data_IF_321492926638
#
_entry.id   IF_321492926638
#
_cell.length_a   1.000
_cell.length_b   1.000
_cell.length_c   1.000
_cell.angle_alpha   90.00
_cell.angle_beta   90.00
_cell.angle_gamma   90.00
#
_symmetry.space_group_name_H-M   'P 1'
#
loop_
_entity.id
_entity.type
_entity.pdbx_description
1 polymer ?
#
# COMPACT_ATOMS: atom_id res chain seq x y z
N UNK A 1 39.61 13.87 2.60
CA UNK A 1 39.08 12.90 3.18
C UNK A 1 37.74 12.68 2.67
N UNK A 2 37.42 11.50 2.11
CA UNK A 2 36.07 10.96 1.07
C UNK A 2 35.22 10.08 2.42
N UNK A 3 34.11 10.98 3.37
CA UNK A 3 33.52 10.43 3.88
C UNK A 3 33.40 8.75 3.29
N UNK A 4 33.29 7.84 3.83
CA UNK A 4 32.68 6.37 3.44
C UNK A 4 31.27 6.65 3.44
N UNK A 5 30.45 7.05 2.57
CA UNK A 5 28.86 7.19 2.61
C UNK A 5 28.36 5.68 4.14
N UNK A 6 27.79 6.38 5.14
CA UNK A 6 27.57 5.29 6.51
C UNK A 6 26.24 4.60 5.86
N UNK A 7 26.79 3.36 5.26
CA UNK A 7 25.43 2.55 5.05
C UNK A 7 24.26 2.41 6.04
N UNK A 8 22.86 2.23 5.00
CA UNK A 8 21.77 2.87 5.70
C UNK A 8 21.50 1.26 6.60
N UNK A 9 21.02 1.32 8.18
CA UNK A 9 20.90 0.84 9.12
C UNK A 9 19.81 -0.47 8.70
N UNK A 10 20.35 -1.68 8.71
CA UNK A 10 19.20 -2.99 8.24
C UNK A 10 18.11 -3.28 9.29
N UNK A 11 17.31 -3.85 8.86
CA UNK A 11 16.33 -4.14 9.81
C UNK A 11 16.73 -5.51 11.22
N UNK A 12 16.74 -5.19 12.25
CA UNK A 12 17.60 -5.94 13.41
C UNK A 12 17.26 -7.86 13.21
N UNK A 13 16.40 -7.87 12.47
CA UNK A 13 16.09 -9.45 11.84
C UNK A 13 16.80 -9.88 10.51
N UNK A 14 17.34 -8.74 9.60
CA UNK A 14 18.05 -8.77 8.33
C UNK A 14 19.44 -9.05 8.85
N UNK A 15 20.20 -8.18 9.69
CA UNK A 15 21.62 -8.41 10.43
C UNK A 15 21.62 -9.50 10.75
N UNK A 16 20.74 -10.50 11.75
CA UNK A 16 20.90 -11.38 12.78
C UNK A 16 21.10 -12.61 11.57
N UNK A 17 20.01 -12.39 10.57
CA UNK A 17 20.53 -13.53 9.44
C UNK A 17 21.42 -13.84 8.89
N UNK A 18 22.18 -12.32 8.22
CA UNK A 18 23.74 -12.06 7.67
C UNK A 18 24.48 -12.81 8.14
N UNK A 19 24.34 -12.41 10.21
CA UNK A 19 25.69 -12.66 10.84
C UNK A 19 25.65 -14.23 11.18
N UNK A 20 24.41 -15.14 10.96
CA UNK A 20 24.40 -16.43 10.90
C UNK A 20 24.97 -17.28 10.01
N UNK A 21 25.35 -16.57 8.59
CA UNK A 21 25.75 -16.97 7.27
C UNK A 21 27.08 -17.95 7.36
N UNK A 22 26.98 -18.59 6.68
CA UNK A 22 28.47 -19.63 7.02
C UNK A 22 29.98 -18.46 6.25
N UNK A 23 28.94 -18.09 5.20
CA UNK A 23 30.24 -17.62 4.12
C UNK A 23 29.95 -16.24 4.45
N UNK A 24 31.04 -15.49 5.38
CA UNK A 24 30.84 -14.16 6.05
C UNK A 24 30.91 -13.21 4.93
N UNK A 25 31.81 -13.48 3.94
CA UNK A 25 32.12 -12.53 2.37
C UNK A 25 31.31 -12.48 1.80
N UNK A 26 30.82 -13.21 1.43
CA UNK A 26 29.30 -13.48 0.79
C UNK A 26 28.11 -12.63 1.44
N UNK A 27 28.01 -12.85 2.86
CA UNK A 27 27.17 -11.82 3.87
C UNK A 27 27.43 -10.81 4.45
N UNK A 28 29.12 -10.04 3.89
CA UNK A 28 29.04 -8.66 3.90
C UNK A 28 28.65 -8.09 2.55
N UNK A 29 28.63 -9.20 1.40
CA UNK A 29 28.62 -8.31 0.37
C UNK A 29 27.07 -8.12 0.40
N UNK A 30 26.47 -9.00 0.33
CA UNK A 30 24.47 -9.02 0.46
C UNK A 30 24.43 -7.69 1.61
N UNK A 31 25.20 -7.44 2.74
CA UNK A 31 25.40 -6.35 3.60
C UNK A 31 24.91 -4.96 3.18
N UNK A 32 25.73 -5.32 2.10
CA UNK A 32 26.25 -3.82 1.26
C UNK A 32 24.86 -3.38 0.12
N UNK A 33 24.96 -4.62 -0.47
CA UNK A 33 23.33 -4.60 -0.83
C UNK A 33 22.01 -4.04 -0.51
N UNK A 34 21.71 -4.69 0.52
CA UNK A 34 20.80 -4.18 1.28
C UNK A 34 20.52 -3.00 2.01
N UNK A 35 21.74 -2.55 2.15
CA UNK A 35 21.81 -1.47 3.00
C UNK A 35 21.60 -0.39 1.94
N UNK A 36 22.03 -0.38 0.74
CA UNK A 36 21.68 0.78 -0.58
C UNK A 36 20.11 0.30 -1.08
N UNK A 37 19.75 -0.97 -0.83
CA UNK A 37 18.27 -1.01 -1.02
C UNK A 37 17.16 -0.39 -0.35
N UNK A 38 17.79 -0.22 0.95
CA UNK A 38 17.27 0.50 2.14
C UNK A 38 16.75 2.18 1.77
N UNK A 39 18.34 2.13 1.84
CA UNK A 39 18.19 3.64 1.75
C UNK A 39 17.50 3.88 0.18
N UNK A 40 17.34 3.34 -0.91
CA UNK A 40 17.00 3.52 -2.00
C UNK A 40 15.21 3.26 -2.03
N UNK A 41 15.11 2.79 -1.30
CA UNK A 41 13.69 3.00 -0.29
C UNK A 41 12.91 3.61 0.28
N UNK A 42 14.24 4.22 1.00
CA UNK A 42 13.49 5.28 2.39
C UNK A 42 13.46 6.45 1.34
N UNK A 43 14.64 6.79 0.61
CA UNK A 43 14.36 8.12 -0.73
C UNK A 43 13.07 8.29 -1.82
N UNK A 44 12.47 6.88 -1.92
CA UNK A 44 11.59 6.51 -2.81
C UNK A 44 10.05 6.80 -2.19
N UNK A 45 9.93 6.76 -0.66
CA UNK A 45 8.65 7.34 -0.16
C UNK A 45 8.43 8.41 0.03
N UNK A 46 8.98 9.49 -0.24
CA UNK A 46 9.08 11.26 -0.15
C UNK A 46 7.96 11.90 -0.84
N UNK A 47 7.92 11.03 -1.54
CA UNK A 47 7.12 12.33 -2.74
C UNK A 47 5.59 12.80 -2.27
N UNK A 48 5.39 13.44 -1.90
CA UNK A 48 3.89 14.52 -1.41
C UNK A 48 3.84 14.21 -2.36
N UNK A 49 2.61 14.22 -3.32
CA UNK A 49 2.30 14.58 -4.71
C UNK A 49 1.70 16.15 -4.34
N UNK A 50 1.09 16.07 -3.49
CA UNK A 50 -0.16 17.40 -2.86
C UNK A 50 0.29 18.52 -3.26
N UNK A 51 1.81 18.79 -2.89
CA UNK A 51 2.40 20.10 -2.79
C UNK A 51 2.64 20.50 -4.48
N UNK A 52 2.04 19.55 -5.70
CA UNK A 52 2.24 20.07 -6.92
C UNK A 52 0.60 19.71 -7.70
N UNK A 53 -0.52 19.53 -6.73
CA UNK A 53 -2.13 19.74 -7.25
C UNK A 53 -2.52 21.20 -6.83
N UNK A 54 -3.23 21.48 -7.83
CA UNK A 54 -3.44 22.90 -8.39
C UNK A 54 -5.16 22.37 -8.00
N UNK A 55 -5.81 23.35 -7.38
CA UNK A 55 -7.06 23.92 -6.76
C UNK A 55 -8.26 23.78 -7.95
N UNK A 56 -7.56 23.71 -8.92
CA UNK A 56 -8.24 23.86 -10.38
C UNK A 56 -7.61 23.02 -11.29
N UNK A 57 -8.42 22.50 -11.98
CA UNK A 57 -8.44 21.66 -13.39
C UNK A 57 -8.12 22.62 -14.66
N UNK A 58 -8.33 23.52 -14.60
CA UNK A 58 -8.40 24.56 -15.58
C UNK A 58 -7.02 24.69 -15.93
N UNK A 59 -6.41 24.97 -15.00
CA UNK A 59 -4.64 24.96 -15.95
C UNK A 59 -4.17 23.31 -15.98
N UNK A 60 -4.86 22.86 -17.24
CA UNK A 60 -5.01 21.91 -17.40
C UNK A 60 -3.63 21.70 -18.01
N UNK A 61 -2.53 22.68 -18.66
CA UNK A 61 -0.91 22.12 -19.01
C UNK A 61 -0.62 22.27 -17.96
N UNK A 62 0.88 21.14 -18.23
CA UNK A 62 1.40 21.18 -17.58
C UNK A 62 2.87 22.55 -18.20
N UNK A 63 2.42 23.60 -17.27
CA UNK A 63 3.44 24.73 -17.10
C UNK A 63 4.82 24.45 -17.34
N UNK A 64 5.49 25.27 -17.74
CA UNK A 64 6.90 24.76 -17.60
C UNK A 64 7.86 24.97 -15.97
N UNK A 65 6.72 25.41 -15.43
CA UNK A 65 7.17 25.30 -13.87
C UNK A 65 7.04 23.99 -13.40
N UNK A 66 6.07 23.49 -13.43
CA UNK A 66 5.48 22.13 -12.92
C UNK A 66 6.48 20.90 -13.45
N UNK A 67 7.29 21.40 -15.00
CA UNK A 67 8.68 20.63 -15.00
C UNK A 67 9.25 21.03 -14.67
N UNK A 68 10.01 22.13 -14.34
CA UNK A 68 10.98 22.01 -13.41
C UNK A 68 10.85 22.09 -11.92
N UNK A 69 9.73 21.92 -11.53
CA UNK A 69 9.42 21.57 -10.02
C UNK A 69 9.65 19.77 -9.90
N UNK A 70 9.23 19.06 -11.43
CA UNK A 70 9.57 17.58 -11.11
C UNK A 70 10.44 17.55 -11.31
N UNK A 71 11.26 17.78 -12.29
CA UNK A 71 12.50 17.69 -12.55
C UNK A 71 13.71 17.09 -11.52
N UNK A 72 13.95 17.71 -10.65
CA UNK A 72 14.82 17.44 -9.46
C UNK A 72 14.03 16.31 -9.10
N UNK A 73 12.82 15.87 -8.68
CA UNK A 73 12.31 14.44 -8.48
C UNK A 73 12.35 13.72 -9.30
N UNK A 74 12.91 13.52 -10.53
CA UNK A 74 12.82 12.31 -10.95
C UNK A 74 14.34 12.24 -11.68
N UNK A 75 15.46 13.22 -11.63
CA UNK A 75 16.48 13.33 -11.62
C UNK A 75 16.76 11.98 -10.34
N UNK A 76 16.58 12.95 -9.16
CA UNK A 76 16.80 12.18 -7.48
C UNK A 76 16.08 10.89 -7.71
N UNK A 77 14.77 10.25 -8.18
CA UNK A 77 14.49 8.55 -8.45
C UNK A 77 15.18 8.17 -8.79
N UNK A 78 15.99 8.69 -9.98
CA UNK A 78 16.98 8.21 -11.22
C UNK A 78 18.17 7.60 -10.53
N UNK A 79 19.16 8.62 -9.97
CA UNK A 79 20.23 8.64 -8.98
C UNK A 79 19.79 7.45 -7.98
N UNK A 80 19.19 7.90 -7.04
CA UNK A 80 18.75 6.45 -5.91
C UNK A 80 18.89 5.32 -6.60
N UNK A 81 18.03 4.89 -7.40
CA UNK A 81 18.04 3.58 -8.67
C UNK A 81 19.27 3.07 -8.87
N UNK A 82 19.96 4.14 -9.88
CA UNK A 82 21.30 3.44 -10.27
C UNK A 82 22.33 3.73 -9.01
N UNK A 83 22.06 4.53 -7.94
CA UNK A 83 23.11 4.05 -7.12
C UNK A 83 23.46 2.52 -6.41
N UNK A 84 21.59 2.41 -6.26
CA UNK A 84 21.44 0.84 -5.96
C UNK A 84 22.23 -0.19 -6.99
N UNK A 85 22.08 0.09 -7.88
CA UNK A 85 22.64 -1.03 -9.00
C UNK A 85 23.72 -0.78 -9.24
N UNK A 86 24.18 0.04 -9.33
CA UNK A 86 25.88 0.45 -9.02
C UNK A 86 26.57 -0.44 -7.88
N UNK A 87 26.01 -0.59 -6.67
CA UNK A 87 26.19 -1.38 -5.88
C UNK A 87 25.96 -3.11 -6.15
N UNK A 88 25.00 -3.17 -6.57
CA UNK A 88 24.72 -4.54 -6.97
C UNK A 88 25.37 -5.04 -7.72
N UNK A 89 26.42 -4.06 -9.40
CA UNK A 89 27.05 -4.06 -10.11
C UNK A 89 28.72 -4.75 -9.52
N UNK A 90 28.83 -3.80 -8.65
CA UNK A 90 30.24 -4.26 -7.92
C UNK A 90 30.47 -5.66 -6.90
N UNK A 91 29.15 -5.73 -5.98
CA UNK A 91 29.16 -6.32 -5.35
C UNK A 91 28.88 -7.93 -6.21
N UNK A 92 28.21 -8.33 -7.05
CA UNK A 92 27.54 -9.44 -7.26
C UNK A 92 27.74 -9.25 -8.99
N UNK A 93 28.91 -9.23 -9.17
CA UNK A 93 29.81 -9.18 -11.00
C UNK A 93 29.00 -10.27 -11.97
N UNK A 94 28.58 -10.34 -12.82
CA UNK A 94 28.44 -11.20 -13.62
C UNK A 94 29.62 -12.76 -14.30
N UNK A 95 28.90 -13.37 -14.49
CA UNK A 95 29.82 -14.82 -14.49
C UNK A 95 30.71 -14.54 -15.44
N UNK A 96 32.35 -14.34 -15.22
CA UNK A 96 33.68 -14.06 -16.32
C UNK A 96 32.94 -15.08 -17.52
N UNK A 97 33.47 -15.02 -18.55
CA UNK A 97 33.30 -15.69 -19.89
C UNK A 97 34.62 -17.27 -19.18
N UNK A 98 33.99 -17.83 -19.78
CA UNK A 98 35.17 -18.76 -19.40
C UNK A 98 35.35 -19.72 -18.15
N UNK A 99 35.00 -19.50 -16.97
CA UNK A 99 35.27 -19.92 -15.22
C UNK A 99 34.26 -21.40 -15.48
N UNK A 100 34.49 -22.55 -15.74
CA UNK A 100 33.65 -24.02 -15.31
C UNK A 100 33.35 -23.91 -14.12
N UNK A 101 31.66 -24.29 -14.06
CA UNK A 101 31.32 -24.49 -13.11
C UNK A 101 31.65 -25.59 -12.25
N UNK A 102 31.78 -25.66 -10.58
CA UNK A 102 32.56 -26.60 -10.16
C UNK A 102 31.28 -27.96 -10.68
N UNK A 103 32.13 -29.00 -10.46
CA UNK A 103 31.85 -30.24 -10.61
C UNK A 103 30.92 -31.14 -9.80
N UNK A 104 30.42 -30.15 -8.62
CA UNK A 104 29.52 -30.73 -7.70
C UNK A 104 29.30 -29.53 -6.80
N UNK A 105 28.43 -28.45 -7.00
CA UNK A 105 28.09 -28.02 -5.70
C UNK A 105 27.57 -28.21 -4.80
N UNK A 106 27.87 -27.32 -3.37
CA UNK A 106 27.43 -28.14 -1.81
C UNK A 106 26.28 -27.67 -2.03
N UNK A 107 25.39 -27.95 -1.01
CA UNK A 107 24.10 -27.28 -1.13
C UNK A 107 24.03 -25.98 -0.84
N UNK A 108 24.83 -25.53 -0.12
CA UNK A 108 25.21 -24.19 0.19
C UNK A 108 25.59 -23.27 -0.60
N UNK A 109 26.39 -23.72 -1.57
CA UNK A 109 26.61 -23.06 -2.47
C UNK A 109 26.11 -22.94 -3.90
N UNK A 110 25.09 -23.94 -3.56
CA UNK A 110 23.61 -23.96 -4.71
C UNK A 110 23.10 -22.71 -4.03
N UNK A 111 22.94 -22.34 -2.71
CA UNK A 111 21.68 -21.69 -2.13
C UNK A 111 22.21 -20.37 -2.73
N UNK A 112 23.54 -19.81 -2.37
CA UNK A 112 24.36 -18.56 -2.52
C UNK A 112 24.34 -18.31 -3.96
N UNK A 113 24.73 -19.04 -4.91
CA UNK A 113 24.39 -19.21 -6.39
C UNK A 113 22.99 -18.69 -6.71
N UNK A 114 22.16 -19.59 -6.23
CA UNK A 114 20.57 -18.81 -6.51
C UNK A 114 20.27 -17.34 -5.96
N UNK A 115 20.99 -17.39 -4.60
CA UNK A 115 20.64 -15.53 -4.34
C UNK A 115 21.16 -14.79 -5.56
N UNK A 116 22.60 -14.90 -5.54
CA UNK A 116 22.98 -13.97 -6.86
C UNK A 116 22.81 -13.87 -7.92
N UNK A 117 21.80 -15.17 -8.04
CA UNK A 117 21.44 -14.74 -9.86
C UNK A 117 19.86 -14.35 -9.67
N UNK A 118 19.53 -14.02 -8.92
CA UNK A 118 18.03 -13.43 -8.32
C UNK A 118 18.23 -12.19 -8.02
N UNK A 119 19.31 -11.71 -7.09
CA UNK A 119 20.47 -10.52 -7.30
C UNK A 119 20.40 -9.79 -9.21
N UNK A 120 21.05 -10.41 -9.48
CA UNK A 120 21.34 -9.94 -11.51
C UNK A 120 20.32 -10.31 -11.77
N UNK A 121 19.21 -10.58 -11.72
CA UNK A 121 18.02 -10.52 -12.42
C UNK A 121 17.46 -9.33 -12.03
N UNK A 122 16.97 -9.04 -11.27
CA UNK A 122 16.00 -8.26 -10.45
C UNK A 122 16.67 -6.78 -10.91
N UNK A 123 18.55 -6.96 -10.89
CA UNK A 123 19.01 -5.62 -11.31
C UNK A 123 18.94 -5.49 -12.74
N UNK A 124 18.62 -6.63 -13.75
CA UNK A 124 18.28 -6.27 -14.90
C UNK A 124 16.76 -5.81 -15.45
N UNK A 125 16.11 -6.15 -15.10
CA UNK A 125 14.08 -5.67 -14.64
C UNK A 125 14.20 -4.13 -13.82
N UNK A 126 14.89 -3.93 -13.01
CA UNK A 126 14.94 -2.77 -12.50
C UNK A 126 15.84 -1.66 -13.27
N UNK A 127 17.22 -1.99 -14.09
CA UNK A 127 17.42 -0.78 -14.90
C UNK A 127 16.85 -1.05 -16.18
N UNK A 128 15.84 -2.08 -17.06
CA UNK A 128 14.76 -1.73 -17.58
C UNK A 128 13.64 -0.67 -17.51
N UNK A 129 13.33 -0.41 -16.43
CA UNK A 129 12.23 -0.01 -15.96
C UNK A 129 13.12 1.64 -16.08
N UNK A 130 13.91 1.70 -15.26
CA UNK A 130 14.61 2.76 -15.34
C UNK A 130 14.90 3.84 -16.80
N UNK A 131 15.00 3.00 -17.83
CA UNK A 131 14.87 3.49 -19.40
C UNK A 131 13.83 3.49 -20.14
N UNK A 132 12.69 2.52 -19.36
CA UNK A 132 11.43 2.63 -19.62
C UNK A 132 10.66 4.38 -19.20
N UNK A 133 11.17 4.95 -17.58
CA UNK A 133 10.93 5.95 -17.02
C UNK A 133 11.21 6.78 -18.16
N UNK A 134 12.51 6.59 -18.65
CA UNK A 134 13.61 7.80 -19.46
C UNK A 134 12.79 7.84 -20.46
N UNK A 135 11.79 6.89 -21.24
CA UNK A 135 11.38 6.91 -22.49
C UNK A 135 10.23 7.58 -22.10
N UNK A 136 9.42 7.26 -21.29
CA UNK A 136 8.19 8.16 -20.76
C UNK A 136 8.14 9.90 -20.54
N UNK A 137 9.03 10.06 -19.84
CA UNK A 137 9.58 11.31 -19.60
C UNK A 137 9.83 12.16 -21.15
N UNK A 138 10.08 11.33 -22.38
CA UNK A 138 10.43 11.83 -23.70
C UNK A 138 9.04 11.99 -24.24
N UNK A 139 8.10 11.24 -23.43
CA UNK A 139 6.27 11.20 -24.48
C UNK A 139 5.82 12.88 -24.16
N UNK A 140 5.67 13.52 -25.28
CA UNK A 140 4.91 14.33 -24.92
C UNK A 140 3.93 14.74 -24.43
N UNK A 141 3.07 13.15 -24.63
CA UNK A 141 1.69 13.19 -23.97
C UNK A 141 1.63 12.85 -22.65
N UNK A 142 2.85 12.64 -22.18
CA UNK A 142 3.31 12.47 -20.72
C UNK A 142 3.37 13.50 -19.64
N UNK A 143 4.26 14.64 -20.91
CA UNK A 143 4.96 15.83 -20.28
C UNK A 143 4.15 16.87 -20.28
N UNK A 144 2.81 17.15 -21.30
CA UNK A 144 1.72 18.04 -21.24
C UNK A 144 0.36 17.90 -20.32
N UNK A 145 0.57 17.07 -19.65
CA UNK A 145 -0.97 16.67 -19.23
C UNK A 145 -0.08 16.83 -17.46
N UNK A 146 -0.37 17.74 -16.12
CA UNK A 146 0.08 17.90 -15.01
C UNK A 146 0.06 16.32 -14.39
N UNK A 147 -1.86 16.11 -14.77
CA UNK A 147 -1.96 14.85 -13.97
C UNK A 147 -1.52 13.14 -14.20
N UNK A 148 -1.47 13.28 -15.68
CA UNK A 148 -0.37 12.26 -16.29
C UNK A 148 0.97 12.17 -16.28
N UNK A 149 1.75 13.49 -16.15
CA UNK A 149 2.85 13.49 -15.41
C UNK A 149 3.12 12.35 -13.50
N UNK A 150 2.13 13.27 -13.04
CA UNK A 150 2.17 12.57 -11.63
C UNK A 150 2.06 11.15 -11.19
N UNK A 151 1.02 10.39 -12.26
CA UNK A 151 -0.01 9.38 -12.44
C UNK A 151 1.29 8.41 -12.60
N UNK A 152 2.23 8.60 -14.05
CA UNK A 152 3.55 8.26 -13.99
C UNK A 152 4.52 7.94 -13.35
N UNK A 153 4.89 9.17 -12.68
CA UNK A 153 5.78 9.26 -11.66
C UNK A 153 5.97 8.57 -10.44
N UNK A 154 4.65 9.00 -10.23
CA UNK A 154 3.67 8.24 -8.44
C UNK A 154 4.17 6.17 -8.80
N UNK A 155 3.92 5.84 -10.49
CA UNK A 155 3.73 4.74 -10.36
C UNK A 155 5.51 3.86 -10.75
N UNK A 156 5.86 4.55 -11.59
CA UNK A 156 7.81 4.37 -11.47
C UNK A 156 8.26 4.17 -10.03
N UNK A 157 7.62 4.82 -9.17
CA UNK A 157 8.60 5.27 -7.92
C UNK A 157 7.81 4.02 -6.94
N UNK A 158 6.64 3.62 -7.01
CA UNK A 158 5.55 2.30 -6.45
C UNK A 158 6.53 1.25 -6.85
N UNK A 159 6.56 0.89 -8.14
CA UNK A 159 7.36 -0.03 -9.06
C UNK A 159 8.59 -0.02 -8.51
N UNK A 160 9.36 0.60 -8.55
CA UNK A 160 11.10 0.81 -8.12
C UNK A 160 10.74 0.04 -6.63
N UNK A 161 10.53 0.47 -5.48
CA UNK A 161 9.97 0.15 -4.17
C UNK A 161 9.68 -1.58 -3.90
N UNK A 162 8.98 -1.76 -5.05
CA UNK A 162 8.43 -3.13 -5.31
C UNK A 162 9.37 -4.66 -5.89
N UNK A 163 9.98 -3.73 -6.69
CA UNK A 163 10.89 -4.69 -7.61
C UNK A 163 12.12 -4.58 -5.92
N UNK A 164 12.89 -3.18 -5.74
CA UNK A 164 14.10 -3.26 -4.67
C UNK A 164 13.32 -4.01 -3.70
N UNK A 165 12.01 -4.27 -3.06
CA UNK A 165 11.47 -5.19 -1.60
C UNK A 165 11.57 -6.58 -2.06
N UNK A 166 11.20 -6.62 -3.35
CA UNK A 166 11.13 -8.42 -4.10
C UNK A 166 12.70 -8.67 -4.38
N UNK A 167 13.78 -7.58 -4.53
CA UNK A 167 15.31 -8.30 -5.14
C UNK A 167 15.35 -8.74 -3.35
N UNK A 168 15.16 -7.81 -2.20
CA UNK A 168 15.90 -8.21 -1.04
C UNK A 168 14.98 -9.09 -0.57
N UNK A 169 13.66 -9.69 -0.66
CA UNK A 169 13.12 -10.88 -0.22
C UNK A 169 13.24 -11.78 -1.26
N UNK A 170 13.76 -12.10 -2.28
CA UNK A 170 13.64 -13.29 -3.31
C UNK A 170 15.02 -13.61 -3.40
N UNK A 171 16.38 -12.53 -2.64
CA UNK A 171 17.57 -12.92 -2.42
C UNK A 171 17.52 -13.67 -1.33
N UNK A 172 17.23 -13.01 -0.01
CA UNK A 172 17.10 -13.55 1.29
C UNK A 172 16.35 -14.96 1.44
N UNK A 173 15.27 -15.20 0.71
CA UNK A 173 14.66 -16.51 0.68
C UNK A 173 15.52 -17.70 -0.07
N UNK A 174 16.12 -17.47 -1.24
CA UNK A 174 16.93 -18.87 -0.83
C UNK A 174 17.53 -19.51 -0.32
N UNK A 175 18.34 -18.06 0.93
CA UNK A 175 19.03 -18.71 1.90
C UNK A 175 18.42 -19.44 3.10
N UNK A 176 17.25 -18.65 3.51
CA UNK A 176 16.76 -19.46 4.83
C UNK A 176 15.30 -18.89 5.08
N UNK A 177 14.49 -19.56 5.54
CA UNK A 177 12.96 -19.16 5.49
C UNK A 177 12.54 -18.18 6.29
N UNK A 178 11.67 -16.96 5.53
CA UNK A 178 11.58 -15.94 5.89
C UNK A 178 10.26 -15.09 5.66
N UNK A 179 9.84 -14.50 6.09
CA UNK A 179 8.70 -13.69 6.19
C UNK A 179 9.06 -12.15 5.37
N UNK A 180 8.40 -11.61 4.19
CA UNK A 180 8.23 -9.98 4.15
C UNK A 180 8.71 -9.32 5.04
N UNK A 181 7.71 -9.29 5.89
CA UNK A 181 7.62 -8.02 7.33
C UNK A 181 9.29 -8.50 8.47
N UNK A 182 9.90 -9.67 7.73
CA UNK A 182 11.20 -9.55 8.35
C UNK A 182 12.40 -8.77 7.70
N UNK A 183 12.43 -9.10 6.17
CA UNK A 183 13.34 -8.63 5.72
C UNK A 183 13.38 -7.49 4.67
N UNK A 184 11.70 -7.36 4.37
CA UNK A 184 11.80 -6.04 3.37
C UNK A 184 11.72 -4.68 3.79
N UNK A 185 13.03 -4.01 3.52
CA UNK A 185 12.58 -2.64 4.00
C UNK A 185 11.31 -1.83 3.71
N UNK A 186 10.83 -1.25 5.06
CA UNK A 186 9.86 -0.26 5.18
C UNK A 186 8.53 -0.95 5.22
N UNK A 187 8.77 -2.12 4.48
CA UNK A 187 7.27 -2.85 4.63
C UNK A 187 6.01 -2.43 5.49
N UNK A 188 6.00 -3.15 6.86
CA UNK A 188 5.49 -2.59 7.74
C UNK A 188 4.94 -0.83 7.36
N UNK A 189 5.49 0.39 7.23
CA UNK A 189 4.79 0.83 6.66
C UNK A 189 4.35 0.94 5.34
N UNK A 190 4.72 0.19 4.54
CA UNK A 190 4.27 0.49 3.64
C UNK A 190 2.95 -0.55 3.33
N UNK A 191 2.49 -1.42 4.15
CA UNK A 191 1.35 -2.42 4.62
C UNK A 191 0.24 -1.18 5.62
N UNK A 192 0.67 -0.32 6.75
CA UNK A 192 0.04 0.22 7.56
C UNK A 192 -0.30 1.49 6.81
N UNK A 193 0.11 2.30 5.76
CA UNK A 193 -0.43 3.16 4.94
C UNK A 193 -1.17 2.73 3.88
N UNK A 194 -1.13 1.06 3.67
CA UNK A 194 -2.28 0.96 2.50
C UNK A 194 -3.65 0.80 3.03
N UNK A 195 -3.14 0.31 4.47
CA UNK A 195 -4.29 0.11 5.44
C UNK A 195 -5.15 1.32 5.87
N UNK A 196 -4.21 2.08 5.78
CA UNK A 196 -5.16 3.26 6.15
C UNK A 196 -5.82 4.43 4.96
N UNK A 197 -5.26 4.04 4.12
CA UNK A 197 -5.97 4.35 2.49
C UNK A 197 -7.93 3.47 2.10
N UNK A 198 -7.21 1.77 2.65
CA UNK A 198 -8.41 1.16 2.80
C UNK A 198 -9.70 1.52 3.43
N UNK A 199 -8.51 1.43 4.79
CA UNK A 199 -10.02 1.90 6.02
C UNK A 199 -10.96 3.31 5.91
N UNK A 200 -9.99 4.23 5.09
CA UNK A 200 -10.69 5.26 5.27
C UNK A 200 -11.63 5.58 4.19
N UNK A 201 -11.12 4.74 2.68
CA UNK A 201 -12.01 4.99 1.43
C UNK A 201 -13.42 3.88 1.89
N UNK A 202 -13.21 2.56 2.94
CA UNK A 202 -14.39 2.08 3.16
C UNK A 202 -15.53 3.07 3.74
N UNK A 203 -14.51 4.12 4.91
CA UNK A 203 -15.71 4.76 5.67
C UNK A 203 -16.22 5.63 4.83
N UNK A 204 -15.29 6.39 3.24
CA UNK A 204 -15.82 7.35 2.96
C UNK A 204 -17.18 6.50 1.75
N UNK A 205 -17.33 5.37 1.42
CA UNK A 205 -17.95 4.59 0.96
C UNK A 205 -19.63 4.35 1.65
N UNK A 206 -19.52 4.74 3.28
CA UNK A 206 -20.50 4.31 3.81
C UNK A 206 -20.68 5.73 3.96
N UNK A 207 -20.32 6.53 4.31
CA UNK A 207 -20.61 7.89 4.37
C UNK A 207 -21.45 8.85 3.15
N UNK A 208 -21.20 8.56 2.09
CA UNK A 208 -21.45 8.55 0.79
C UNK A 208 -22.55 8.53 0.48
N UNK A 209 -22.82 6.62 0.61
CA UNK A 209 -24.14 6.04 -0.24
C UNK A 209 -25.05 6.61 0.87
N UNK A 210 -24.52 6.76 2.46
CA UNK A 210 -25.51 7.23 3.43
C UNK A 210 -26.04 8.88 3.23
N UNK A 211 -25.49 9.59 2.48
CA UNK A 211 -25.74 10.85 1.72
C UNK A 211 -26.24 10.76 0.82
N UNK A 212 -26.28 9.37 -0.31
CA UNK A 212 -27.10 9.80 -1.79
C UNK A 212 -28.21 9.26 -0.91
N UNK A 213 -28.63 7.98 0.02
CA UNK A 213 -30.01 7.94 0.18
C UNK A 213 -30.59 9.09 0.43
N UNK A 214 -30.02 10.10 1.90
CA UNK A 214 -30.62 10.98 2.54
C UNK A 214 -31.08 12.41 1.15
N UNK A 215 -30.08 12.37 -0.12
CA UNK A 215 -30.28 13.76 -0.56
C UNK A 215 -31.99 12.83 -1.33
N UNK A 216 -31.95 11.44 -1.37
CA UNK A 216 -32.88 10.91 -2.26
C UNK A 216 -34.01 10.99 -1.95
N UNK A 217 -33.93 11.10 -0.29
CA UNK A 217 -35.33 10.98 0.29
C UNK A 217 -35.67 12.56 0.86
N UNK A 218 -34.78 13.66 0.96
CA UNK A 218 -34.84 14.97 1.00
C UNK A 218 -35.82 15.85 0.55
N UNK A 219 -36.75 16.73 0.90
CA UNK A 219 -37.62 18.04 0.12
C UNK A 219 -36.39 18.69 -0.65
N UNK A 220 -36.96 19.77 -1.46
CA UNK A 220 -36.32 20.36 -2.05
C UNK A 220 -35.76 21.90 -1.59
N UNK A 221 -36.19 21.94 0.03
CA UNK A 221 -36.06 23.40 1.07
C UNK A 221 -34.59 22.62 1.63
N UNK A 222 -34.28 21.20 1.37
CA UNK A 222 -33.10 20.83 2.48
C UNK A 222 -31.73 20.81 1.22
N UNK A 223 -32.47 21.42 0.32
CA UNK A 223 -31.01 20.83 -1.44
C UNK A 223 -29.69 21.70 -0.99
N UNK A 224 -29.66 22.50 -0.63
CA UNK A 224 -28.75 23.38 -0.35
C UNK A 224 -27.51 23.42 1.12
N UNK A 225 -28.58 22.92 1.57
CA UNK A 225 -27.83 22.15 3.18
C UNK A 225 -26.65 20.72 3.05
N UNK A 226 -27.86 19.78 2.12
CA UNK A 226 -26.66 18.38 1.51
C UNK A 226 -25.52 19.42 0.97
N UNK A 227 -25.79 20.05 -0.16
CA UNK A 227 -24.61 20.55 -0.78
C UNK A 227 -23.30 21.21 -0.35
N UNK A 228 -23.73 21.92 0.76
CA UNK A 228 -22.68 22.45 1.85
C UNK A 228 -22.44 21.07 2.92
N UNK A 229 -23.22 20.50 3.31
CA UNK A 229 -22.36 19.00 4.05
C UNK A 229 -21.48 18.20 3.14
N UNK A 230 -21.91 17.87 1.99
CA UNK A 230 -20.90 16.89 0.71
C UNK A 230 -19.91 18.30 0.59
N UNK A 231 -19.96 19.24 0.64
CA UNK A 231 -18.54 20.11 0.35
C UNK A 231 -17.98 20.17 1.72
N UNK A 232 -18.28 20.23 2.87
CA UNK A 232 -17.32 20.05 3.73
C UNK A 232 -17.08 18.40 4.06
N UNK A 233 -17.76 17.87 3.77
CA UNK A 233 -17.19 16.14 3.68
C UNK A 233 -15.95 15.73 2.68
N UNK A 234 -15.80 16.55 1.81
CA UNK A 234 -14.90 16.40 0.78
C UNK A 234 -13.97 17.17 1.09
N UNK A 235 -14.04 18.31 1.72
CA UNK A 235 -13.04 19.09 2.25
C UNK A 235 -12.40 18.69 3.55
N UNK A 236 -12.89 17.70 4.47
CA UNK A 236 -12.47 16.89 4.91
C UNK A 236 -11.56 15.65 4.93
N UNK A 237 -12.51 15.30 3.51
CA UNK A 237 -11.46 14.03 3.36
C UNK A 237 -10.04 14.53 2.45
N UNK A 238 -9.96 15.25 2.07
CA UNK A 238 -9.20 16.05 1.35
C UNK A 238 -7.45 16.52 2.05
N UNK A 239 -8.30 16.75 3.66
CA UNK A 239 -7.28 16.66 4.63
C UNK A 239 -6.83 15.34 5.15
N UNK A 240 -7.20 14.56 5.20
CA UNK A 240 -7.07 13.12 5.48
C UNK A 240 -5.47 12.50 5.20
N UNK A 241 -5.13 11.53 5.67
CA UNK A 241 -3.41 11.12 5.39
C UNK A 241 -3.88 9.98 3.83
N UNK A 242 -5.02 9.56 4.13
CA UNK A 242 -5.22 8.77 3.02
C UNK A 242 -5.74 9.42 1.94
N UNK A 243 -5.84 10.61 1.55
CA UNK A 243 -6.03 11.80 0.79
C UNK A 243 -4.59 10.99 -0.08
N UNK A 244 -3.32 12.16 0.55
CA UNK A 244 -2.21 11.35 -0.45
C UNK A 244 -1.84 10.40 -0.07
N UNK A 245 -1.93 9.42 -0.11
CA UNK A 245 -1.84 8.25 -0.66
C UNK A 245 -2.59 7.85 -1.94
N UNK A 246 -3.62 8.64 -2.52
CA UNK A 246 -4.35 8.18 -3.48
C UNK A 246 -3.54 8.02 -4.71
N UNK A 247 -3.88 7.70 -6.03
CA UNK A 247 -3.62 7.71 -7.20
C UNK A 247 -3.86 9.35 -7.83
N UNK A 248 -2.67 9.82 -8.39
CA UNK A 248 -3.12 11.12 -9.00
C UNK A 248 -4.42 11.68 -9.48
N UNK A 249 -4.44 10.54 -10.53
CA UNK A 249 -5.53 10.41 -11.39
C UNK A 249 -7.21 10.45 -10.48
N UNK A 250 -7.23 9.73 -9.87
CA UNK A 250 -8.35 9.61 -8.50
C UNK A 250 -8.58 10.78 -8.52
N UNK A 251 -7.11 11.48 -7.58
CA UNK A 251 -7.20 12.68 -6.86
C UNK A 251 -8.07 14.35 -7.58
N UNK A 252 -7.26 13.97 -9.20
CA UNK A 252 -8.03 14.73 -9.68
C UNK A 252 -9.50 14.42 -10.13
N UNK A 253 -10.25 13.85 -10.04
CA UNK A 253 -12.12 13.43 -10.17
C UNK A 253 -11.98 14.11 -8.80
N UNK A 254 -11.36 13.28 -8.03
CA UNK A 254 -11.93 14.14 -6.42
C UNK A 254 -11.87 15.71 -6.69
N UNK A 255 -11.31 16.77 -7.19
CA UNK A 255 -10.50 17.94 -6.94
C UNK A 255 -11.70 18.54 -8.12
N UNK A 256 -12.18 18.18 -9.75
CA UNK A 256 -13.17 17.98 -10.12
C UNK A 256 -14.64 18.00 -9.56
N UNK A 257 -14.77 16.91 -8.92
CA UNK A 257 -15.62 17.15 -8.45
C UNK A 257 -16.33 18.00 -6.94
N UNK A 258 -15.38 17.92 -6.07
CA UNK A 258 -15.28 18.94 -5.30
C UNK A 258 -14.89 20.71 -5.95
N UNK A 259 -14.80 21.02 -6.83
CA UNK A 259 -15.25 22.62 -7.53
C UNK A 259 -16.41 22.25 -8.07
N UNK A 260 -16.68 21.39 -8.63
CA UNK A 260 -18.40 21.05 -9.24
C UNK A 260 -19.50 20.92 -7.66
N UNK A 261 -19.25 20.38 -6.91
CA UNK A 261 -20.48 20.45 -5.38
C UNK A 261 -19.98 21.94 -4.72
N UNK A 262 -18.73 22.86 -4.76
CA UNK A 262 -18.62 23.93 -4.54
C UNK A 262 -19.24 25.43 -4.92
N UNK A 263 -19.23 24.89 -6.37
CA UNK A 263 -20.30 25.98 -6.93
C UNK A 263 -21.67 25.28 -6.86
N UNK A 264 -22.23 24.41 -7.15
CA UNK A 264 -23.50 23.80 -6.84
C UNK A 264 -23.69 24.46 -4.68
N UNK A 265 -23.23 23.89 -4.08
CA UNK A 265 -23.38 24.92 -2.67
C UNK A 265 -23.21 26.43 -2.75
N UNK A 266 -22.31 27.01 -3.72
CA UNK A 266 -22.95 28.65 -3.59
C UNK A 266 -24.24 28.98 -4.12
N UNK A 267 -24.97 28.16 -5.20
CA UNK A 267 -25.64 28.69 -5.75
C UNK A 267 -26.77 29.13 -5.11
N UNK A 268 -27.53 30.09 -5.64
CA UNK A 268 -28.77 30.36 -4.71
C UNK A 268 -30.36 29.88 -4.76
N UNK A 269 -30.06 28.91 -5.76
CA UNK A 269 -30.86 27.53 -6.04
C UNK A 269 -30.36 26.87 -6.75
N UNK A 270 -31.30 25.10 -5.92
CA UNK A 270 -30.72 24.02 -6.24
C UNK A 270 -31.78 22.78 -6.28
N UNK A 271 -31.87 22.32 -7.70
CA UNK A 271 -32.78 21.59 -7.52
C UNK A 271 -32.36 20.28 -7.06
N UNK A 272 -32.83 18.86 -6.76
CA UNK A 272 -32.72 17.67 -6.38
C UNK A 272 -31.40 16.79 -7.43
N UNK A 273 -31.92 17.27 -8.88
CA UNK A 273 -31.44 16.53 -10.14
C UNK A 273 -29.96 16.62 -10.16
N UNK A 274 -29.84 17.96 -10.10
CA UNK A 274 -28.09 19.08 -9.96
C UNK A 274 -27.53 18.25 -8.86
N UNK A 275 -27.77 18.07 -8.00
CA UNK A 275 -27.26 17.34 -6.45
C UNK A 275 -26.65 15.93 -6.77
N UNK A 276 -27.75 15.12 -7.36
CA UNK A 276 -28.07 14.03 -6.95
C UNK A 276 -27.05 13.31 -8.36
N UNK A 277 -26.70 13.90 -9.57
CA UNK A 277 -25.51 13.63 -10.55
C UNK A 277 -24.17 13.94 -10.01
N UNK A 278 -23.79 14.59 -9.40
CA UNK A 278 -22.30 14.64 -9.01
C UNK A 278 -22.23 13.89 -7.74
N UNK A 279 -22.98 13.84 -6.77
CA UNK A 279 -23.07 12.85 -5.64
C UNK A 279 -23.11 11.64 -6.06
N UNK A 280 -23.99 10.89 -7.52
CA UNK A 280 -23.24 9.34 -7.29
C UNK A 280 -22.25 9.30 -8.71
N UNK A 281 -22.11 10.27 -9.19
CA UNK A 281 -20.75 10.55 -9.67
C UNK A 281 -19.58 10.31 -8.61
N UNK A 282 -19.62 10.52 -7.75
CA UNK A 282 -18.76 10.64 -6.45
C UNK A 282 -19.07 9.02 -5.86
N UNK A 283 -20.30 8.53 -5.19
CA UNK A 283 -20.28 7.91 -5.14
C UNK A 283 -20.08 6.49 -5.78
N UNK A 284 -19.93 6.57 -7.18
CA UNK A 284 -19.46 5.41 -8.44
C UNK A 284 -17.63 5.87 -8.24
N UNK A 285 -17.34 6.61 -7.73
CA UNK A 285 -15.91 7.34 -8.13
C UNK A 285 -15.07 6.30 -6.46
N UNK A 286 -15.36 6.54 -5.47
CA UNK A 286 -15.34 5.67 -4.12
C UNK A 286 -15.56 4.65 -4.23
N UNK A 287 -16.55 3.85 -4.69
CA UNK A 287 -16.65 2.38 -4.66
C UNK A 287 -15.21 1.79 -5.53
N UNK A 288 -14.98 2.89 -6.85
CA UNK A 288 -13.38 2.78 -7.67
C UNK A 288 -12.48 2.27 -6.88
N UNK A 289 -12.23 3.04 -5.80
CA UNK A 289 -11.28 3.15 -5.04
C UNK A 289 -11.13 2.24 -4.06
N UNK A 290 -11.78 1.02 -3.93
CA UNK A 290 -11.89 -0.26 -3.50
C UNK A 290 -10.48 -0.87 -4.45
N UNK A 291 -10.29 -0.49 -5.34
CA UNK A 291 -9.38 -1.12 -6.03
C UNK A 291 -7.64 -1.56 -5.06
N UNK A 292 -7.34 -0.49 -4.24
CA UNK A 292 -6.85 -0.63 -3.40
C UNK A 292 -6.33 -1.82 -3.25
N UNK A 293 -7.36 -2.70 -2.60
CA UNK A 293 -7.56 -4.19 -2.23
C UNK A 293 -6.68 -4.99 -2.88
N UNK A 294 -6.66 -4.60 -4.64
CA UNK A 294 -5.41 -5.35 -5.16
C UNK A 294 -4.04 -5.08 -4.97
N UNK A 295 -3.55 -4.17 -4.54
CA UNK A 295 -2.17 -3.87 -3.94
C UNK A 295 -1.51 -5.17 -3.37
N UNK A 296 -0.50 -5.63 -3.86
CA UNK A 296 0.32 -6.71 -3.80
C UNK A 296 0.44 -6.93 -2.31
N UNK A 297 0.87 -5.65 -1.61
CA UNK A 297 1.44 -5.59 0.17
C UNK A 297 0.19 -5.79 1.11
N UNK A 298 -1.54 -5.20 0.21
CA UNK A 298 -2.42 -5.81 1.16
C UNK A 298 -3.06 -7.41 0.73
N UNK A 299 -2.99 -7.97 -0.14
CA UNK A 299 -2.96 -9.38 -0.78
C UNK A 299 -2.21 -10.13 0.04
N UNK A 300 -1.10 -10.13 0.26
CA UNK A 300 -0.16 -10.96 1.36
C UNK A 300 -0.50 -10.31 2.56
N UNK A 301 -0.65 -9.41 3.47
CA UNK A 301 -0.63 -8.97 4.47
C UNK A 301 -2.24 -9.51 5.16
N UNK A 302 -3.01 -9.89 4.46
CA UNK A 302 -4.62 -10.05 4.49
C UNK A 302 -4.42 -11.62 4.15
N UNK A 303 -3.73 -12.82 3.98
CA UNK A 303 -3.53 -13.78 3.80
C UNK A 303 -2.77 -14.27 5.15
N UNK A 304 -2.01 -13.29 5.76
CA UNK A 304 -1.53 -13.57 6.66
C UNK A 304 -2.24 -13.12 8.03
N UNK A 305 -3.38 -12.41 7.64
CA UNK A 305 -3.79 -12.09 8.97
C UNK A 305 -5.18 -12.97 8.87
N UNK A 306 -5.58 -13.44 7.66
CA UNK A 306 -6.73 -14.21 7.61
C UNK A 306 -6.04 -16.39 8.20
N UNK A 307 -4.98 -16.54 7.69
CA UNK A 307 -4.55 -17.42 8.84
C UNK A 307 -4.39 -17.68 10.67
N UNK A 308 -3.75 -16.42 10.61
CA UNK A 308 -3.73 -15.94 12.18
C UNK A 308 -5.12 -16.10 13.00
N UNK A 309 -6.12 -14.85 12.37
CA UNK A 309 -7.23 -15.66 12.93
C UNK A 309 -7.90 -17.06 12.61
N UNK A 310 -7.84 -17.48 11.24
CA UNK A 310 -8.33 -19.19 11.79
C UNK A 310 -7.65 -19.98 12.50
N UNK A 311 -6.45 -19.74 13.11
CA UNK A 311 -5.93 -20.46 13.94
C UNK A 311 -6.03 -19.86 15.96
N UNK A 312 -6.32 -18.88 15.97
CA UNK A 312 -7.61 -18.04 17.03
C UNK A 312 -8.81 -18.94 17.23
N UNK A 313 -9.44 -18.89 16.22
CA UNK A 313 -11.04 -18.95 16.15
C UNK A 313 -10.84 -20.72 16.38
N UNK A 314 -10.10 -21.56 15.96
CA UNK A 314 -10.17 -23.11 15.99
C UNK A 314 -9.79 -23.35 17.43
N UNK A 315 -9.02 -22.09 18.19
CA UNK A 315 -8.20 -22.91 19.62
C UNK A 315 -9.72 -21.69 20.59
N UNK A 316 -10.31 -21.12 19.85
CA UNK A 316 -11.21 -20.37 20.50
C UNK A 316 -12.80 -21.57 20.69
N UNK A 317 -12.66 -22.25 19.50
CA UNK A 317 -13.67 -23.48 19.35
C UNK A 317 -13.15 -24.18 20.41
N UNK A 318 -12.07 -24.90 20.60
CA UNK A 318 -11.97 -25.97 21.15
C UNK A 318 -11.77 -26.11 22.60
N UNK A 319 -12.03 -24.79 23.05
CA UNK A 319 -12.68 -24.10 24.44
C UNK A 319 -13.37 -23.96 25.16
N UNK A 320 -14.20 -23.80 24.17
CA UNK A 320 -15.60 -23.19 24.13
C UNK A 320 -16.70 -24.25 25.18
N UNK A 321 -16.30 -25.85 25.24
CA UNK A 321 -17.01 -26.37 26.25
C UNK A 321 -15.94 -26.63 27.52
N UNK A 322 -14.68 -26.06 27.80
CA UNK A 322 -13.91 -26.48 29.11
C UNK A 322 -13.57 -24.99 29.29
N UNK A 323 -12.77 -24.04 29.14
CA UNK A 323 -12.97 -23.06 29.22
C UNK A 323 -13.42 -21.66 28.38
N UNK A 324 -14.99 -21.20 28.29
CA UNK A 324 -15.17 -20.53 27.86
C UNK A 324 -14.62 -18.94 28.24
N UNK A 325 -13.63 -18.71 29.31
CA UNK A 325 -12.86 -17.58 29.19
C UNK A 325 -11.86 -17.69 28.23
N UNK A 326 -11.10 -18.30 28.30
CA UNK A 326 -10.29 -18.75 27.46
C UNK A 326 -10.63 -18.86 26.07
N UNK A 327 -11.85 -19.09 25.66
CA UNK A 327 -12.38 -19.09 24.20
C UNK A 327 -12.97 -17.57 24.01
N UNK A 328 -13.24 -16.56 25.13
CA UNK A 328 -13.44 -15.53 24.87
C UNK A 328 -12.33 -14.81 24.28
N UNK A 329 -11.49 -15.12 25.42
CA UNK A 329 -10.21 -14.32 24.87
C UNK A 329 -9.58 -14.50 23.70
N UNK A 330 -9.24 -15.52 23.00
CA UNK A 330 -8.94 -15.75 21.51
C UNK A 330 -9.91 -15.76 20.52
N UNK A 331 -11.02 -14.89 20.71
CA UNK A 331 -11.87 -14.66 19.82
C UNK A 331 -11.71 -12.93 19.97
N UNK A 332 -11.89 -12.96 20.86
CA UNK A 332 -11.64 -11.09 21.38
C UNK A 332 -9.96 -10.69 20.38
N UNK A 333 -9.12 -11.68 20.88
CA UNK A 333 -7.82 -11.76 19.53
C UNK A 333 -7.92 -11.70 18.71
N UNK A 334 -9.09 -12.51 18.06
CA UNK A 334 -8.77 -12.89 16.33
C UNK A 334 -9.68 -11.59 16.39
N UNK A 335 -10.50 -10.95 16.50
CA UNK A 335 -11.34 -9.67 16.53
C UNK A 335 -10.01 -8.50 16.21
N UNK A 336 -9.08 -8.59 17.68
CA UNK A 336 -8.40 -7.63 17.03
C UNK A 336 -7.57 -7.73 15.99
N UNK A 337 -6.97 -9.23 15.30
CA UNK A 337 -5.79 -9.17 14.06
C UNK A 337 -7.01 -8.71 13.11
N UNK A 338 -8.48 -9.52 12.92
CA UNK A 338 -9.29 -8.54 11.62
C UNK A 338 -8.92 -7.12 11.81
N UNK A 339 -9.28 -6.25 12.69
CA UNK A 339 -9.19 -5.01 12.12
C UNK A 339 -8.28 -4.92 11.28
N UNK A 340 -6.89 -5.37 11.40
CA UNK A 340 -6.45 -5.60 10.02
C UNK A 340 -6.62 -5.60 8.51
N UNK A 341 -7.56 -5.95 8.18
CA UNK A 341 -8.74 -6.71 7.50
C UNK A 341 -9.91 -5.14 7.17
N UNK A 342 -9.73 -4.82 8.20
CA UNK A 342 -11.20 -3.53 7.57
C UNK A 342 -11.05 -2.64 6.37
N UNK A 343 -11.87 -2.51 5.88
CA UNK A 343 -12.56 -1.87 4.10
C UNK A 343 -12.04 -3.07 3.21
N UNK A 344 -11.92 -4.38 3.38
CA UNK A 344 -11.95 -5.31 2.93
C UNK A 344 -13.28 -6.19 2.52
N UNK A 345 -14.03 -6.01 3.22
CA UNK A 345 -15.60 -6.60 3.19
C UNK A 345 -16.42 -5.75 3.76
N UNK A 346 -17.72 -5.26 3.27
CA UNK A 346 -18.70 -4.50 3.67
C UNK A 346 -19.23 -5.06 5.47
N UNK A 347 -19.82 -6.81 5.08
CA UNK A 347 -20.14 -7.35 6.33
C UNK A 347 -19.27 -7.30 7.59
N UNK A 348 -17.68 -7.39 6.84
CA UNK A 348 -17.00 -8.00 8.24
C UNK A 348 -16.51 -6.16 8.79
N UNK A 349 -16.69 -5.16 7.82
CA UNK A 349 -16.48 -4.03 8.27
C UNK A 349 -17.82 -3.82 9.46
N UNK A 350 -19.01 -4.32 9.31
CA UNK A 350 -20.48 -3.87 9.95
C UNK A 350 -19.97 -4.91 11.25
N UNK A 351 -19.54 -5.54 11.19
CA UNK A 351 -18.95 -6.53 11.89
C UNK A 351 -17.96 -6.52 13.22
N UNK A 352 -17.09 -5.54 12.41
CA UNK A 352 -15.88 -5.16 13.15
C UNK A 352 -16.20 -3.80 13.82
N UNK A 353 -16.92 -2.84 13.18
CA UNK A 353 -17.47 -2.04 13.88
C UNK A 353 -18.40 -1.94 15.56
N UNK A 354 -19.12 -2.85 14.95
CA UNK A 354 -20.08 -3.66 16.31
C UNK A 354 -19.46 -3.69 17.10
N UNK A 355 -18.41 -4.63 16.99
CA UNK A 355 -17.27 -5.27 17.82
C UNK A 355 -16.61 -4.42 19.03
N UNK A 356 -16.30 -3.30 18.26
CA UNK A 356 -15.75 -2.20 18.65
C UNK A 356 -16.08 -1.99 20.16
N UNK A 357 -17.57 -1.58 20.42
CA UNK A 357 -17.87 -1.52 21.18
C UNK A 357 -18.40 -2.21 22.54
N UNK A 358 -17.99 -3.78 22.49
CA UNK A 358 -18.49 -4.97 23.04
C UNK A 358 -17.12 -5.64 23.74
N UNK A 359 -17.24 -5.73 24.96
CA UNK A 359 -16.19 -6.15 25.84
C UNK A 359 -15.92 -7.81 24.95
N UNK A 360 -15.63 -8.02 24.12
CA UNK A 360 -15.80 -9.63 23.75
C UNK A 360 -15.27 -10.67 24.78
N UNK A 361 -13.83 -10.25 25.14
CA UNK A 361 -13.62 -11.09 26.64
C UNK A 361 -13.98 -11.57 27.74
N UNK A 362 -15.41 -10.85 27.40
CA UNK A 362 -16.38 -10.82 28.72
C UNK A 362 -17.45 -11.91 28.09
N UNK A 363 -17.89 -12.41 27.07
CA UNK A 363 -19.27 -13.17 26.28
C UNK A 363 -18.75 -14.47 26.31
N UNK A 364 -20.15 -14.93 26.92
CA UNK A 364 -20.17 -16.35 27.36
C UNK A 364 -21.07 -17.23 27.02
N UNK A 365 -21.48 -18.55 26.84
CA UNK A 365 -22.74 -19.13 26.53
C UNK A 365 -23.11 -18.80 25.15
N UNK A 366 -24.20 -18.69 24.57
CA UNK A 366 -24.31 -18.72 23.15
C UNK A 366 -24.02 -17.34 22.38
N UNK A 367 -23.89 -16.13 23.29
CA UNK A 367 -23.42 -14.93 23.00
C UNK A 367 -21.82 -14.93 21.99
N UNK A 368 -20.76 -15.81 22.91
CA UNK A 368 -19.94 -16.24 22.76
C UNK A 368 -19.55 -17.06 20.93
N UNK A 369 -21.14 -18.18 20.99
CA UNK A 369 -20.68 -18.93 19.97
C UNK A 369 -21.70 -18.25 19.26
N UNK A 370 -22.41 -17.35 18.82
CA UNK A 370 -23.04 -16.83 17.61
C UNK A 370 -21.96 -15.99 16.94
N UNK A 371 -21.42 -15.12 17.94
CA UNK A 371 -19.87 -14.40 18.14
C UNK A 371 -19.06 -14.97 16.94
N UNK A 372 -18.32 -16.09 17.75
CA UNK A 372 -17.53 -17.21 16.60
C UNK A 372 -17.51 -17.51 15.41
N UNK A 373 -19.19 -17.88 15.35
CA UNK A 373 -19.25 -18.50 14.22
C UNK A 373 -19.83 -17.47 13.43
N UNK A 374 -20.52 -16.11 13.72
CA UNK A 374 -20.63 -14.65 12.45
C UNK A 374 -18.87 -14.43 11.78
N UNK A 375 -17.89 -14.59 13.20
CA UNK A 375 -16.64 -13.75 12.24
C UNK A 375 -16.32 -14.84 11.64
N UNK A 376 -15.96 -16.52 11.85
CA UNK A 376 -15.72 -17.81 11.26
C UNK A 376 -16.53 -17.72 9.48
N UNK A 377 -18.38 -17.18 9.70
CA UNK A 377 -19.01 -16.96 8.22
C UNK A 377 -18.13 -15.79 7.39
N UNK A 378 -17.74 -14.90 7.99
CA UNK A 378 -17.59 -13.78 7.38
C UNK A 378 -16.10 -13.71 6.66
N UNK A 379 -15.29 -14.41 7.94
CA UNK A 379 -13.87 -14.98 7.10
C UNK A 379 -13.56 -15.89 6.34
N UNK A 380 -14.50 -16.77 6.14
CA UNK A 380 -14.58 -18.07 4.87
C UNK A 380 -15.10 -17.25 3.73
N UNK A 381 -15.79 -16.15 3.96
CA UNK A 381 -16.48 -15.41 2.35
C UNK A 381 -15.51 -14.39 1.86
N UNK A 382 -14.11 -14.30 2.75
CA UNK A 382 -12.75 -13.69 1.96
C UNK A 382 -12.30 -14.72 1.28
N UNK A 383 -12.20 -16.14 1.71
CA UNK A 383 -11.32 -16.97 0.98
C UNK A 383 -11.91 -17.44 -0.41
N UNK A 384 -12.81 -16.94 -0.54
CA UNK A 384 -13.48 -17.53 -1.79
C UNK A 384 -13.33 -16.19 -2.77
N UNK A 385 -13.11 -15.04 -2.54
CA UNK A 385 -12.79 -13.97 -3.46
C UNK A 385 -11.59 -14.19 -3.83
#
# INVERSE_FOLDING_TARGET
MSEEPSLAPLSPRLEQILQALPDQIFADRLRKVYAAATQAIARLSDMDVVKYETDSTDDSGADLSLWEAMAPVIRDTVVDVNALLAVIRQQFPGPQAGTPPPVAPTADQHKTRNAAASLRQAMGQVAQEVTQLGEAMRNPSVVSDRWVLLAEIQKFRTTFREQIGDLVYNSMSQLVDVARKEVVPGYEGDVKAAMTVRAIVADLTRIIAARLDKVREADAEDMQWNAQQLQNELDAFGRTAAYRGLRAQDKRHIIELRGQVGRLAAASTLTKAELLEPLEALDALVRSLSAVNQRKVLIINDREVWAVCGVRLERAQGLMGTDPAGAARFLAEAVMVAQSLYGRDPGLDVFLRKTRKVPLNTLSGPELRTTLETLQRLLANLGGM
#
